data_IF_875929367831
#
_entry.id   IF_875929367831
#
_cell.length_a   1.000
_cell.length_b   1.000
_cell.length_c   1.000
_cell.angle_alpha   90.00
_cell.angle_beta   90.00
_cell.angle_gamma   90.00
#
_symmetry.space_group_name_H-M   'P 1'
#
loop_
_entity.id
_entity.type
_entity.pdbx_description
1 polymer ?
#
# COMPACT_ATOMS: atom_id res chain seq x y z
N UNK A 1 -18.15 -13.16 8.56
CA UNK A 1 -17.02 -13.31 8.30
C UNK A 1 -15.80 -12.40 8.72
N UNK A 2 -15.02 -12.53 9.01
CA UNK A 2 -13.64 -11.31 9.33
C UNK A 2 -13.50 -10.45 8.38
N UNK A 3 -12.75 -9.21 8.62
CA UNK A 3 -11.73 -8.67 7.72
C UNK A 3 -11.09 -9.08 7.44
N UNK A 4 -10.43 -10.23 8.10
CA UNK A 4 -9.42 -10.95 7.14
C UNK A 4 -9.71 -12.12 6.42
N UNK A 5 -10.71 -12.38 6.31
CA UNK A 5 -11.79 -13.36 5.54
C UNK A 5 -11.56 -12.63 4.09
N UNK A 6 -12.13 -11.35 4.32
CA UNK A 6 -12.68 -10.85 3.05
C UNK A 6 -11.28 -10.25 2.64
N UNK A 7 -9.80 -10.44 2.97
CA UNK A 7 -8.87 -9.84 2.57
C UNK A 7 -8.40 -11.11 2.00
N UNK A 8 -8.61 -12.03 2.86
CA UNK A 8 -7.64 -13.03 2.09
C UNK A 8 -8.68 -13.92 0.88
N UNK A 9 -9.74 -13.71 0.47
CA UNK A 9 -11.01 -13.73 -0.90
C UNK A 9 -10.40 -12.90 -1.78
N UNK A 10 -10.16 -11.64 -1.30
CA UNK A 10 -9.53 -10.51 -2.74
C UNK A 10 -8.17 -10.97 -3.24
N UNK A 11 -7.14 -11.42 -2.12
CA UNK A 11 -5.93 -12.37 -2.18
C UNK A 11 -6.51 -12.52 -3.29
N UNK A 12 -7.17 -14.22 -2.76
CA UNK A 12 -7.32 -15.13 -4.00
C UNK A 12 -8.00 -14.40 -5.35
N UNK A 13 -9.13 -13.36 -5.36
CA UNK A 13 -9.64 -13.64 -6.76
C UNK A 13 -8.37 -12.09 -7.20
N UNK A 14 -7.51 -11.67 -6.63
CA UNK A 14 -6.56 -11.04 -7.30
C UNK A 14 -5.69 -12.10 -8.14
N UNK A 15 -5.07 -13.11 -7.55
CA UNK A 15 -4.06 -14.49 -8.21
C UNK A 15 -4.57 -15.09 -8.98
N UNK A 16 -5.74 -14.72 -9.22
CA UNK A 16 -6.77 -15.71 -10.45
C UNK A 16 -6.88 -14.36 -11.35
N UNK A 17 -7.00 -13.07 -11.44
CA UNK A 17 -6.83 -12.00 -12.42
C UNK A 17 -8.18 -11.77 -12.38
N UNK A 18 -9.01 -12.10 -11.57
CA UNK A 18 -10.42 -11.25 -11.08
C UNK A 18 -10.39 -10.04 -10.06
N UNK A 19 -9.83 -9.06 -10.86
CA UNK A 19 -9.15 -7.66 -10.28
C UNK A 19 -10.82 -7.08 -9.95
N UNK A 20 -12.14 -6.91 -10.68
CA UNK A 20 -13.04 -6.34 -10.06
C UNK A 20 -13.74 -7.02 -8.57
N UNK A 21 -13.40 -8.54 -8.69
CA UNK A 21 -14.00 -9.05 -7.29
C UNK A 21 -13.00 -9.37 -6.55
N UNK A 22 -11.73 -9.30 -6.78
CA UNK A 22 -10.96 -8.39 -5.90
C UNK A 22 -11.13 -7.60 -4.64
N UNK A 23 -11.46 -6.16 -5.99
CA UNK A 23 -11.58 -4.86 -5.31
C UNK A 23 -13.19 -5.05 -4.11
N UNK A 24 -13.99 -5.54 -4.71
CA UNK A 24 -15.13 -5.71 -4.05
C UNK A 24 -14.98 -6.70 -3.06
N UNK A 25 -14.16 -7.56 -2.55
CA UNK A 25 -13.35 -8.24 -1.25
C UNK A 25 -12.92 -7.06 -0.42
N UNK A 26 -11.83 -6.73 -1.02
CA UNK A 26 -11.39 -5.39 0.11
C UNK A 26 -11.84 -4.13 0.41
N UNK A 27 -13.04 -4.13 -0.45
CA UNK A 27 -13.59 -2.75 0.07
C UNK A 27 -14.48 -3.28 1.44
N UNK A 28 -14.80 -4.69 1.25
CA UNK A 28 -15.63 -5.09 1.92
C UNK A 28 -14.76 -5.65 4.07
N UNK A 29 -13.57 -6.23 3.56
CA UNK A 29 -12.98 -6.14 4.68
C UNK A 29 -12.53 -4.50 5.34
N UNK A 30 -12.83 -3.26 4.31
CA UNK A 30 -12.39 -2.22 4.81
C UNK A 30 -14.03 -1.45 5.23
N UNK A 31 -15.01 -1.86 4.79
CA UNK A 31 -16.10 -1.27 6.08
C UNK A 31 -16.07 -2.29 7.05
N UNK A 32 -15.68 -3.42 7.63
CA UNK A 32 -15.12 -4.09 8.77
C UNK A 32 -13.76 -3.00 9.60
N UNK A 33 -13.12 -2.72 8.75
CA UNK A 33 -11.75 -1.64 9.25
C UNK A 33 -11.38 -1.11 8.07
N UNK A 34 -11.93 0.52 8.15
CA UNK A 34 -11.45 1.47 7.39
C UNK A 34 -10.07 1.77 7.34
N UNK A 35 -9.35 1.38 8.73
CA UNK A 35 -7.56 1.59 9.02
C UNK A 35 -7.07 0.38 8.72
N UNK A 36 -7.59 -0.80 7.85
CA UNK A 36 -6.81 -2.07 7.73
C UNK A 36 -6.07 -1.93 6.67
N UNK A 37 -4.34 -1.79 7.49
CA UNK A 37 -3.84 -1.36 5.98
C UNK A 37 -3.06 -2.24 4.94
N UNK A 38 -3.31 -3.60 5.53
CA UNK A 38 -3.01 -4.31 4.88
C UNK A 38 -4.04 -4.57 3.35
N UNK A 39 -5.62 -4.11 4.21
CA UNK A 39 -6.69 -4.37 2.50
C UNK A 39 -6.27 -2.73 2.17
N UNK A 40 -6.02 -1.84 2.44
CA UNK A 40 -5.69 -0.90 1.74
C UNK A 40 -4.48 -0.79 0.49
N UNK A 41 -3.49 -1.30 1.30
CA UNK A 41 -2.60 -1.30 0.14
C UNK A 41 -2.78 -2.74 -0.98
N UNK A 42 -3.37 -3.54 -0.90
CA UNK A 42 -4.00 -4.62 -1.37
C UNK A 42 -5.08 -3.69 -2.41
N UNK A 43 -5.65 -2.99 -2.02
CA UNK A 43 -7.18 -2.78 -3.11
C UNK A 43 -6.19 -1.29 -3.75
N UNK A 44 -5.27 -0.43 -3.14
CA UNK A 44 -4.58 0.54 -4.14
C UNK A 44 -3.39 -0.29 -5.21
N UNK A 45 -3.19 -1.40 -4.84
CA UNK A 45 -2.46 -1.92 -5.92
C UNK A 45 -3.09 -2.79 -6.88
N UNK A 46 -4.49 -3.03 -6.45
CA UNK A 46 -5.53 -3.50 -7.53
C UNK A 46 -5.88 -2.53 -8.41
N UNK A 47 -5.56 -1.55 -8.09
CA UNK A 47 -6.68 0.07 -8.88
C UNK A 47 -5.74 0.27 -9.57
N UNK A 48 -4.55 -0.13 -9.36
CA UNK A 48 -3.13 0.19 -10.37
C UNK A 48 -3.18 -0.32 -11.44
N UNK A 49 -3.35 -1.91 -10.91
CA UNK A 49 -3.35 -2.95 -12.20
C UNK A 49 -4.38 -2.82 -12.92
N UNK A 50 -5.53 -1.98 -12.37
CA UNK A 50 -6.78 -1.80 -13.60
C UNK A 50 -6.80 -0.65 -14.00
N UNK A 51 -5.01 0.12 -14.39
CA UNK A 51 -4.63 1.50 -14.55
C UNK A 51 -5.77 3.11 -13.81
N UNK A 52 -6.48 2.26 -12.64
CA UNK A 52 -7.37 3.31 -11.98
C UNK A 52 -6.69 3.53 -11.29
N UNK A 53 -5.30 5.08 -11.81
CA UNK A 53 -4.72 5.09 -11.24
C UNK A 53 -4.94 6.50 -10.08
N UNK A 54 -6.17 7.25 -10.57
CA UNK A 54 -7.10 8.40 -9.22
C UNK A 54 -7.09 7.63 -7.94
N UNK A 55 -7.82 6.35 -8.21
CA UNK A 55 -8.50 5.50 -7.24
C UNK A 55 -6.80 5.18 -6.45
N UNK A 56 -6.09 4.65 -6.95
CA UNK A 56 -4.92 4.20 -6.15
C UNK A 56 -4.08 5.05 -5.78
N UNK A 57 -4.18 6.14 -5.71
CA UNK A 57 -3.52 7.44 -5.29
C UNK A 57 -4.30 7.94 -3.81
N UNK A 58 -5.81 7.93 -4.08
CA UNK A 58 -6.47 7.94 -3.19
C UNK A 58 -6.36 7.05 -1.55
N UNK A 59 -6.56 6.17 -2.51
CA UNK A 59 -6.58 4.62 -1.27
C UNK A 59 -5.09 4.68 -0.87
N UNK A 60 -4.02 5.10 -1.56
CA UNK A 60 -2.62 5.13 -1.39
C UNK A 60 -2.28 6.51 -0.30
N UNK A 61 -3.02 7.39 -0.27
CA UNK A 61 -2.95 8.58 0.66
C UNK A 61 -3.82 8.13 2.02
N UNK A 62 -4.79 7.27 2.04
CA UNK A 62 -5.73 6.68 3.23
C UNK A 62 -4.64 5.97 3.71
N UNK A 63 -3.82 4.81 3.18
CA UNK A 63 -2.49 3.69 3.80
C UNK A 63 -1.73 4.93 4.71
N UNK A 64 -1.30 5.84 4.20
CA UNK A 64 -0.19 6.41 4.70
C UNK A 64 -0.57 7.10 6.12
N UNK A 65 -2.04 7.71 5.93
CA UNK A 65 -2.59 7.80 7.42
C UNK A 65 -2.93 6.84 8.48
N UNK A 66 -3.18 5.85 7.81
CA UNK A 66 -2.93 4.38 8.33
C UNK A 66 -2.37 3.94 9.07
N UNK A 67 -0.87 3.73 8.21
CA UNK A 67 0.20 3.16 8.42
C UNK A 67 1.49 4.32 8.10
N UNK A 68 1.51 5.53 8.92
CA UNK A 68 2.44 6.99 8.49
C UNK A 68 3.78 6.73 8.63
N UNK A 69 4.53 4.92 9.17
CA UNK A 69 5.74 4.82 9.67
C UNK A 69 5.90 3.53 8.83
N UNK A 70 4.95 2.73 7.74
CA UNK A 70 5.45 1.82 6.88
C UNK A 70 5.73 2.63 5.71
N UNK A 71 7.29 2.59 5.23
CA UNK A 71 7.80 2.83 4.20
C UNK A 71 7.39 2.47 2.87
N UNK A 72 7.01 1.47 2.78
CA UNK A 72 6.29 0.40 1.68
C UNK A 72 5.07 0.98 1.36
N UNK A 73 4.20 1.81 2.27
CA UNK A 73 3.03 2.73 1.84
C UNK A 73 3.45 4.02 0.87
N UNK A 74 4.65 4.66 1.58
CA UNK A 74 5.29 6.13 0.64
C UNK A 74 5.75 5.24 -0.67
N UNK A 75 6.37 4.13 -0.86
CA UNK A 75 6.97 3.75 -1.69
C UNK A 75 5.63 3.61 -3.08
N UNK A 76 4.83 3.05 -2.77
CA UNK A 76 3.79 2.19 -3.39
C UNK A 76 2.86 3.67 -3.88
N UNK A 77 2.62 4.52 -3.00
CA UNK A 77 2.22 6.33 -3.16
C UNK A 77 2.88 6.73 -4.34
N UNK A 78 4.10 6.67 -4.44
CA UNK A 78 5.59 7.54 -5.20
C UNK A 78 5.38 6.67 -6.48
N UNK A 79 5.11 5.30 -6.65
CA UNK A 79 5.06 4.61 -7.80
C UNK A 79 3.34 5.29 -9.01
N UNK A 80 2.51 5.25 -7.84
CA UNK A 80 1.31 5.61 -8.37
C UNK A 80 1.57 6.95 -9.31
N UNK A 81 1.95 8.38 -8.45
CA UNK A 81 2.18 9.48 -8.73
C UNK A 81 3.28 9.61 -9.85
N UNK A 82 4.25 8.51 -10.01
CA UNK A 82 5.06 8.47 -11.27
C UNK A 82 3.55 7.72 -12.83
N UNK A 83 3.05 6.77 -12.33
CA UNK A 83 1.88 6.60 -13.33
C UNK A 83 1.24 7.57 -13.95
N UNK A 84 0.91 8.63 -13.31
CA UNK A 84 0.06 9.40 -13.37
C UNK A 84 1.16 10.53 -14.32
N UNK A 85 1.77 10.40 -13.81
CA UNK A 85 3.18 11.84 -14.64
C UNK A 85 3.15 12.84 -13.94
N UNK A 86 2.66 12.66 -12.22
CA UNK A 86 3.24 13.71 -11.23
C UNK A 86 5.22 13.53 -10.66
N UNK A 87 5.72 13.66 -11.17
CA UNK A 87 7.05 13.06 -11.15
C UNK A 87 7.22 14.19 -9.52
N UNK A 88 7.13 15.33 -9.62
CA UNK A 88 7.64 15.99 -8.30
C UNK A 88 6.67 15.85 -6.87
N UNK A 89 5.39 15.26 -7.18
CA UNK A 89 4.80 14.66 -6.33
C UNK A 89 5.38 13.28 -5.68
N UNK A 90 5.80 12.72 -7.01
CA UNK A 90 6.08 10.98 -6.53
C UNK A 90 7.75 11.19 -5.91
N UNK A 91 8.21 12.24 -6.20
CA UNK A 91 9.79 12.27 -5.68
C UNK A 91 9.37 12.89 -4.63
N UNK A 92 8.66 13.55 -4.08
CA UNK A 92 8.60 14.51 -2.66
C UNK A 92 8.28 12.95 -1.89
N UNK A 93 7.36 12.08 -1.86
CA UNK A 93 6.90 10.83 -1.15
C UNK A 93 7.99 10.10 -1.08
N UNK A 94 8.88 9.93 -2.46
CA UNK A 94 9.83 8.72 -2.69
C UNK A 94 10.63 9.33 -1.27
N UNK A 95 10.84 10.59 -1.06
CA UNK A 95 12.03 11.17 0.06
C UNK A 95 11.62 10.70 1.30
N UNK A 96 9.90 10.67 1.59
CA UNK A 96 9.61 10.11 2.64
C UNK A 96 9.92 8.73 2.87
N UNK A 97 9.95 7.96 2.11
CA UNK A 97 10.41 6.85 2.46
C UNK A 97 11.62 6.26 2.25
N UNK A 98 12.38 7.04 1.81
CA UNK A 98 13.72 6.85 1.90
C UNK A 98 14.32 7.21 3.76
N UNK A 99 13.58 8.31 3.77
CA UNK A 99 13.86 9.00 5.30
C UNK A 99 13.15 7.34 6.48
N UNK A 100 12.24 7.18 6.67
CA UNK A 100 11.68 5.58 7.51
C UNK A 100 12.52 4.82 7.20
N UNK A 101 12.83 4.34 5.84
CA UNK A 101 14.54 3.51 5.80
C UNK A 101 15.26 3.96 6.37
N UNK A 102 15.77 4.96 6.06
CA UNK A 102 16.85 5.22 7.27
C UNK A 102 16.86 5.48 8.81
N UNK A 103 15.49 5.74 9.12
CA UNK A 103 15.22 6.06 10.40
C UNK A 103 15.34 4.71 11.17
N UNK A 104 14.51 3.72 10.55
CA UNK A 104 14.42 2.09 10.73
C UNK A 104 15.65 1.47 10.68
N UNK A 105 16.66 1.69 9.84
CA UNK A 105 17.95 1.56 10.16
C UNK A 105 19.20 1.60 11.47
N UNK A 106 18.77 2.99 11.58
CA UNK A 106 19.30 3.47 12.93
C UNK A 106 18.68 3.09 14.21
N UNK A 107 17.25 2.69 14.35
CA UNK A 107 16.67 2.04 15.43
C UNK A 107 17.06 0.40 15.64
N UNK A 108 17.54 0.19 14.42
CA UNK A 108 17.59 -1.41 14.76
C UNK A 108 18.57 -1.99 15.69
N UNK A 109 19.18 -2.75 16.38
CA UNK A 109 20.49 -3.35 16.85
C UNK A 109 21.13 -3.89 16.07
N UNK A 110 22.25 -3.03 16.17
CA UNK A 110 23.32 -3.80 15.34
C UNK A 110 23.77 -4.82 15.75
N UNK A 111 23.54 -6.25 14.24
CA UNK A 111 24.25 -7.41 14.55
C UNK A 111 25.65 -7.11 14.67
N UNK A 112 26.68 -7.97 15.25
CA UNK A 112 27.92 -7.89 15.19
C UNK A 112 28.46 -8.78 13.79
N UNK A 113 29.11 -7.81 13.16
CA UNK A 113 29.34 -8.41 11.99
C UNK A 113 30.03 -9.64 11.90
N UNK A 114 30.07 -10.81 11.55
CA UNK A 114 31.24 -11.94 11.63
C UNK A 114 32.48 -11.50 10.74
N UNK A 115 33.41 -11.15 11.42
CA UNK A 115 34.58 -10.85 10.85
C UNK A 115 35.09 -12.55 10.66
#
# INVERSE_FOLDING_TARGET
MSKEDFYNQGMEHFAQDRLDDAVAAYLRALDDDANYADALHALAMTYAHQEKVDQAIEIGKRLIEAAPEDELAYTSLSIFYQQKGLIAEAEEIAAKARTLGWKRQLSEPKTPTKS
#
